data_IF_480765608006
#
_entry.id   IF_480765608006
#
_cell.length_a   1.000
_cell.length_b   1.000
_cell.length_c   1.000
_cell.angle_alpha   90.00
_cell.angle_beta   90.00
_cell.angle_gamma   90.00
#
_symmetry.space_group_name_H-M   'P 1'
#
loop_
_entity.id
_entity.type
_entity.pdbx_description
1 polymer ?
#
# COMPACT_ATOMS: atom_id res chain seq x y z
N UNK A 1 22.88 -14.96 -0.35
CA UNK A 1 21.53 -14.25 -0.02
C UNK A 1 21.16 -13.89 -1.54
N UNK A 2 19.97 -14.51 -1.68
CA UNK A 2 18.91 -14.24 -2.59
C UNK A 2 18.59 -12.84 -2.87
N UNK A 3 18.55 -11.76 -3.68
CA UNK A 3 18.20 -10.37 -3.70
C UNK A 3 16.80 -10.74 -3.99
N UNK A 4 16.01 -9.69 -3.45
CA UNK A 4 13.96 -9.62 -3.81
C UNK A 4 14.39 -9.46 -5.39
N UNK A 5 13.83 -9.98 -5.93
CA UNK A 5 12.91 -9.84 -7.55
C UNK A 5 12.79 -8.67 -7.88
N UNK A 6 12.94 -7.59 -9.15
CA UNK A 6 11.85 -6.79 -8.78
C UNK A 6 10.66 -6.91 -9.09
N UNK A 7 10.09 -7.70 -9.48
CA UNK A 7 8.46 -8.13 -9.34
C UNK A 7 8.02 -8.35 -8.09
N UNK A 8 8.76 -8.27 -7.22
CA UNK A 8 8.03 -8.81 -5.63
C UNK A 8 7.97 -7.25 -5.43
N UNK A 9 9.22 -6.57 -5.74
CA UNK A 9 9.05 -5.13 -5.35
C UNK A 9 7.52 -4.29 -6.04
N UNK A 10 7.65 -4.20 -7.28
CA UNK A 10 6.13 -3.81 -8.06
C UNK A 10 4.32 -4.86 -7.20
N UNK A 11 5.33 -5.93 -6.73
CA UNK A 11 3.72 -6.62 -5.89
C UNK A 11 3.63 -5.92 -5.26
N UNK A 12 4.70 -5.47 -4.11
CA UNK A 12 4.65 -4.84 -2.77
C UNK A 12 3.85 -3.75 -2.97
N UNK A 13 4.46 -2.79 -4.29
CA UNK A 13 4.11 -1.02 -4.31
C UNK A 13 2.20 -1.61 -4.70
N UNK A 14 1.88 -2.79 -5.37
CA UNK A 14 0.62 -2.59 -5.63
C UNK A 14 -0.29 -3.08 -4.12
N UNK A 15 0.06 -3.95 -3.67
CA UNK A 15 -0.16 -4.07 -2.19
C UNK A 15 -0.80 -2.88 -1.60
N UNK A 16 0.79 -1.93 -1.11
CA UNK A 16 0.33 -1.19 -0.33
C UNK A 16 -0.80 0.05 -0.70
N UNK A 17 -1.30 -0.19 -2.15
CA UNK A 17 -2.68 0.95 -2.54
C UNK A 17 -4.09 0.51 -1.76
N UNK A 18 -3.96 -0.68 -1.27
CA UNK A 18 -4.70 -1.26 -0.81
C UNK A 18 -5.45 -0.18 0.97
N UNK A 19 -3.91 0.04 1.97
CA UNK A 19 -3.72 0.32 3.30
C UNK A 19 -3.99 2.05 2.77
N UNK A 20 -3.12 2.34 1.60
CA UNK A 20 -3.48 3.84 1.58
C UNK A 20 -4.51 4.24 1.01
N UNK A 21 -5.43 3.76 0.57
CA UNK A 21 -6.90 3.81 0.00
C UNK A 21 -7.89 4.05 1.45
N UNK A 22 -7.81 2.77 2.28
CA UNK A 22 -8.30 3.20 3.49
C UNK A 22 -7.23 3.66 4.48
N UNK A 23 -6.67 4.27 4.73
CA UNK A 23 -6.37 5.23 5.30
C UNK A 23 -6.59 7.04 4.65
N UNK A 24 -6.67 6.57 3.18
CA UNK A 24 -7.67 8.40 2.73
C UNK A 24 -8.99 8.08 3.32
N UNK A 25 -9.78 7.08 3.46
CA UNK A 25 -10.82 6.65 3.94
C UNK A 25 -11.66 6.82 5.30
N UNK A 26 -10.49 6.51 6.25
CA UNK A 26 -10.14 7.14 7.56
C UNK A 26 -9.94 8.61 7.85
N UNK A 27 -9.04 9.04 7.16
CA UNK A 27 -8.69 10.43 7.47
C UNK A 27 -10.49 11.53 6.91
N UNK A 28 -11.36 10.98 6.08
CA UNK A 28 -12.09 11.90 5.87
C UNK A 28 -13.34 11.22 6.86
N UNK A 29 -13.20 10.46 7.35
CA UNK A 29 -14.52 10.03 8.59
C UNK A 29 -14.02 10.50 9.75
N UNK A 30 -12.89 11.39 10.63
CA UNK A 30 -12.10 11.43 11.15
C UNK A 30 -12.45 13.00 11.08
N UNK A 31 -12.80 13.66 9.91
CA UNK A 31 -12.82 15.13 9.70
C UNK A 31 -14.46 16.07 9.87
N UNK A 32 -15.07 14.30 10.00
CA UNK A 32 -16.91 14.37 10.26
C UNK A 32 -17.08 14.70 11.23
#
# INVERSE_FOLDING_TARGET
>A
MSSISDTQVYIALVVALIPGLLAWRLATELYK
#
